data_IF_455357328842
#
_entry.id   IF_455357328842
#
_cell.length_a   1.000
_cell.length_b   1.000
_cell.length_c   1.000
_cell.angle_alpha   90.00
_cell.angle_beta   90.00
_cell.angle_gamma   90.00
#
_symmetry.space_group_name_H-M   'P 1'
#
loop_
_entity.id
_entity.type
_entity.pdbx_description
1 polymer ?
#
# COMPACT_ATOMS: atom_id res chain seq x y z
N UNK A 1 4.55 0.53 17.58
CA UNK A 1 4.76 1.24 16.18
C UNK A 1 6.03 -0.19 15.78
N UNK A 2 5.68 -1.04 14.80
CA UNK A 2 5.82 -1.85 14.00
C UNK A 2 7.29 -1.68 14.65
N UNK A 3 8.40 -2.37 14.84
CA UNK A 3 10.25 -2.38 14.87
C UNK A 3 10.62 -2.26 13.00
N UNK A 4 11.45 -1.39 13.39
CA UNK A 4 12.23 -1.07 11.88
C UNK A 4 12.42 -2.55 11.39
N UNK A 5 13.07 -3.52 12.01
CA UNK A 5 13.16 -4.67 11.32
C UNK A 5 12.36 -6.08 11.29
N UNK A 6 11.32 -5.45 11.35
CA UNK A 6 9.61 -5.87 10.77
C UNK A 6 9.54 -5.10 9.19
N UNK A 7 9.93 -3.85 8.96
CA UNK A 7 9.42 -3.69 8.34
C UNK A 7 10.34 -3.70 7.33
N UNK A 8 11.67 -3.67 7.26
CA UNK A 8 12.83 -4.71 6.49
C UNK A 8 12.67 -5.80 6.01
N UNK A 9 12.58 -6.95 7.44
CA UNK A 9 11.91 -8.01 6.58
C UNK A 9 10.75 -8.33 5.69
N UNK A 10 10.37 -7.77 5.25
CA UNK A 10 9.01 -7.46 5.04
C UNK A 10 9.04 -7.14 3.56
N UNK A 11 10.21 -6.18 3.63
CA UNK A 11 10.89 -5.40 2.13
C UNK A 11 11.49 -6.11 1.30
N UNK A 12 12.25 -6.88 2.07
CA UNK A 12 13.29 -8.05 1.59
C UNK A 12 12.15 -9.22 1.07
N UNK A 13 11.84 -9.32 1.83
CA UNK A 13 10.61 -10.80 1.31
C UNK A 13 10.23 -10.64 0.09
N UNK A 14 9.55 -9.74 -0.03
CA UNK A 14 9.10 -9.10 -0.96
C UNK A 14 9.94 -9.04 -2.16
N UNK A 15 10.95 -8.01 -2.18
CA UNK A 15 11.89 -7.52 -3.19
C UNK A 15 12.39 -8.78 -3.56
N UNK A 16 12.89 -9.79 -2.99
CA UNK A 16 13.19 -11.44 -3.25
C UNK A 16 12.55 -11.89 -4.45
N UNK A 17 11.27 -11.93 -4.08
CA UNK A 17 10.39 -12.60 -4.61
C UNK A 17 9.83 -12.11 -6.30
N UNK A 18 9.93 -10.16 -5.96
CA UNK A 18 10.23 -9.77 -7.41
C UNK A 18 11.49 -10.42 -8.22
N UNK A 19 12.61 -10.53 -7.72
CA UNK A 19 13.78 -10.71 -8.33
C UNK A 19 13.52 -12.14 -9.01
N UNK A 20 13.15 -12.92 -8.14
CA UNK A 20 12.79 -14.55 -8.60
C UNK A 20 12.23 -14.56 -10.09
N UNK A 21 11.34 -13.40 -9.75
CA UNK A 21 10.17 -13.57 -10.91
C UNK A 21 9.04 -14.39 -10.63
N UNK A 22 8.95 -14.51 -9.33
CA UNK A 22 7.84 -15.14 -8.79
C UNK A 22 6.20 -14.16 -8.82
N UNK A 23 6.38 -13.10 -9.18
CA UNK A 23 5.87 -11.91 -9.25
C UNK A 23 5.41 -11.13 -10.22
N UNK A 24 4.29 -10.52 -11.08
CA UNK A 24 4.50 -10.17 -12.65
C UNK A 24 5.21 -8.71 -12.63
N UNK A 25 5.82 -8.55 -13.15
CA UNK A 25 6.67 -7.15 -13.79
C UNK A 25 5.44 -6.06 -14.41
N UNK A 26 4.96 -6.45 -14.91
CA UNK A 26 3.65 -5.87 -15.49
C UNK A 26 1.91 -6.37 -15.32
N UNK A 27 1.32 -5.42 -15.74
CA UNK A 27 -0.34 -5.74 -15.43
C UNK A 27 -0.69 -5.74 -14.14
N UNK A 28 -1.55 -6.54 -13.53
CA UNK A 28 -2.40 -6.52 -12.74
C UNK A 28 -1.51 -6.17 -10.89
N UNK A 29 -1.48 -5.43 -10.05
CA UNK A 29 -0.80 -5.40 -8.97
C UNK A 29 -1.28 -6.23 -8.28
N UNK A 30 -2.29 -6.74 -8.72
CA UNK A 30 -3.17 -7.75 -7.16
C UNK A 30 -2.76 -8.92 -6.39
N UNK A 31 -1.39 -9.77 -7.18
CA UNK A 31 -0.35 -10.37 -7.18
C UNK A 31 0.25 -10.43 -5.68
N UNK A 32 0.70 -8.91 -5.93
CA UNK A 32 1.47 -8.02 -4.85
C UNK A 32 1.18 -7.83 -3.75
N UNK A 33 -0.79 -7.40 -3.44
CA UNK A 33 -1.17 -7.81 -2.48
C UNK A 33 -1.58 -8.88 -1.70
N UNK A 34 -1.54 -9.64 -2.50
CA UNK A 34 -2.24 -10.90 -2.04
C UNK A 34 -0.88 -11.22 -1.24
N UNK A 35 0.30 -11.45 -2.06
CA UNK A 35 1.36 -12.09 -1.46
C UNK A 35 1.82 -11.39 0.07
N UNK A 36 1.64 -10.00 0.05
CA UNK A 36 1.79 -9.12 1.22
C UNK A 36 0.81 -9.68 2.70
N UNK A 37 -0.13 -9.84 1.79
CA UNK A 37 -1.11 -9.98 2.96
C UNK A 37 -0.68 -11.47 3.23
N UNK A 38 -0.52 -12.63 2.45
CA UNK A 38 -0.42 -13.82 3.25
C UNK A 38 0.98 -13.28 4.09
N UNK A 39 1.79 -12.95 3.72
CA UNK A 39 3.02 -12.77 4.63
C UNK A 39 2.74 -11.97 5.98
N UNK A 40 2.01 -10.95 5.88
CA UNK A 40 1.61 -10.48 7.28
C UNK A 40 0.56 -11.75 7.99
N UNK A 41 -0.11 -12.23 7.63
CA UNK A 41 -0.81 -13.36 7.84
C UNK A 41 0.12 -14.50 8.45
N UNK A 42 0.96 -14.51 8.36
CA UNK A 42 2.02 -15.60 8.60
C UNK A 42 2.81 -15.06 9.97
N UNK A 43 3.37 -14.00 9.64
CA UNK A 43 4.25 -13.17 10.64
C UNK A 43 2.75 -12.03 11.89
N UNK A 44 1.44 -12.32 11.61
CA UNK A 44 0.59 -12.07 12.60
C UNK A 44 0.91 -13.02 14.14
N UNK A 45 0.85 -14.04 13.55
CA UNK A 45 1.12 -15.35 14.90
C UNK A 45 1.80 -15.22 15.66
N UNK A 46 3.12 -14.38 15.54
CA UNK A 46 4.50 -14.16 16.45
C UNK A 46 3.96 -12.16 16.89
N UNK A 47 3.66 -11.17 16.08
CA UNK A 47 3.92 -10.22 16.54
C UNK A 47 2.49 -9.22 16.36
N UNK A 48 1.32 -9.58 16.06
CA UNK A 48 0.12 -9.54 16.14
C UNK A 48 -0.63 -9.00 15.13
N UNK A 49 -1.54 -8.82 14.79
CA UNK A 49 -2.58 -8.26 13.63
C UNK A 49 -2.15 -7.19 13.70
N UNK A 50 -1.91 -6.18 14.23
CA UNK A 50 -2.10 -5.30 13.75
C UNK A 50 -0.64 -4.60 13.21
N UNK A 51 0.40 -5.18 13.88
CA UNK A 51 1.81 -5.24 13.76
C UNK A 51 2.42 -5.57 12.51
N UNK A 52 2.23 -6.75 12.15
CA UNK A 52 2.11 -7.95 10.54
C UNK A 52 1.97 -6.88 9.47
N UNK A 53 0.52 -6.49 9.84
CA UNK A 53 -0.52 -5.83 8.80
C UNK A 53 0.37 -4.70 8.66
N UNK A 54 0.84 -3.70 9.63
CA UNK A 54 0.93 -2.15 8.95
C UNK A 54 2.85 -2.39 8.70
N UNK A 55 3.55 -3.45 9.44
CA UNK A 55 4.89 -3.39 8.77
C UNK A 55 4.88 -3.97 6.96
N UNK A 56 4.32 -4.75 6.87
CA UNK A 56 4.06 -5.33 5.70
C UNK A 56 3.08 -4.49 4.59
N UNK A 57 2.23 -3.67 4.69
CA UNK A 57 2.00 -2.84 4.27
C UNK A 57 2.94 -1.32 3.77
N UNK A 58 3.65 -1.12 4.92
CA UNK A 58 4.47 -0.15 5.03
C UNK A 58 5.91 -0.79 3.51
N UNK A 59 6.41 -1.70 3.87
CA UNK A 59 7.33 -2.51 3.04
C UNK A 59 6.88 -2.56 1.71
N UNK A 60 5.50 -2.88 1.18
CA UNK A 60 4.85 -2.86 -0.22
C UNK A 60 4.71 -1.27 -0.33
N UNK A 61 4.38 -0.40 0.15
CA UNK A 61 4.55 1.13 -0.03
C UNK A 61 5.51 1.91 -0.22
N UNK A 62 6.74 1.19 -0.21
CA UNK A 62 7.94 1.40 0.21
C UNK A 62 8.26 0.86 -1.22
N UNK A 63 7.90 -0.13 -1.70
CA UNK A 63 8.68 -0.88 -2.95
C UNK A 63 7.43 -0.40 -4.27
N UNK A 64 6.35 -0.37 -4.26
CA UNK A 64 5.07 0.41 -4.77
C UNK A 64 4.02 1.25 -4.70
N UNK A 65 4.48 2.06 -3.92
CA UNK A 65 3.66 2.95 -3.25
C UNK A 65 4.49 4.10 -4.61
N UNK A 66 3.70 5.54 -3.72
CA UNK A 66 3.95 7.03 -4.08
C UNK A 66 6.11 7.01 -3.57
N UNK A 67 7.08 7.60 -4.72
CA UNK A 67 7.92 7.57 -4.23
C UNK A 67 8.36 8.63 -2.93
N UNK A 68 7.25 9.64 -2.81
CA UNK A 68 7.52 10.52 -1.54
C UNK A 68 6.78 10.04 0.04
N UNK A 69 6.43 8.27 0.02
CA UNK A 69 5.80 7.88 1.14
C UNK A 69 7.65 7.87 1.62
N UNK A 70 8.63 7.21 1.37
CA UNK A 70 10.08 7.27 1.81
C UNK A 70 10.10 8.71 2.90
N UNK A 71 9.76 9.77 2.08
CA UNK A 71 10.02 11.38 3.05
C UNK A 71 9.08 10.70 4.47
N UNK A 72 8.05 10.66 4.66
CA UNK A 72 7.47 10.66 5.54
C UNK A 72 7.82 9.45 6.78
N UNK A 73 8.12 8.44 5.92
CA UNK A 73 8.07 7.24 7.32
C UNK A 73 9.81 6.58 6.97
N UNK A 74 10.77 7.64 6.78
CA UNK A 74 12.23 7.12 6.67
C UNK A 74 12.87 7.06 7.76
N UNK A 75 11.99 7.59 8.70
CA UNK A 75 12.59 7.46 10.28
C UNK A 75 12.33 6.05 11.07
N UNK A 76 11.70 5.41 10.32
CA UNK A 76 10.56 4.27 10.84
C UNK A 76 11.19 2.97 9.92
N UNK A 77 12.04 3.19 9.11
CA UNK A 77 12.54 2.36 8.00
C UNK A 77 14.22 2.16 8.81
N UNK A 78 14.81 0.85 8.81
CA UNK A 78 16.13 0.47 9.08
C UNK A 78 17.20 0.91 7.76
N UNK A 79 18.53 0.20 8.32
CA UNK A 79 19.38 0.13 7.68
C UNK A 79 19.93 -0.64 6.34
N UNK A 80 18.75 -1.84 6.63
CA UNK A 80 18.72 -2.62 5.39
C UNK A 80 18.00 -1.78 4.01
N UNK A 81 16.64 -1.04 4.35
CA UNK A 81 16.30 0.20 2.96
C UNK A 81 17.33 0.91 3.04
N UNK A 82 18.28 0.98 3.25
CA UNK A 82 19.56 2.26 3.15
C UNK A 82 20.48 1.64 2.59
N UNK A 83 20.46 -0.21 2.50
CA UNK A 83 21.56 -0.84 1.21
C UNK A 83 21.03 -0.31 0.14
N UNK A 84 22.01 0.26 -0.46
CA UNK A 84 21.55 0.08 -2.06
C UNK A 84 21.73 -1.16 -2.30
N UNK A 85 21.31 -1.82 -2.38
CA UNK A 85 20.86 -3.21 -3.67
C UNK A 85 20.04 -3.12 -4.93
N UNK A 86 20.93 -3.17 -6.39
CA UNK A 86 20.97 -2.65 -7.47
C UNK A 86 19.70 -4.05 -7.55
N UNK A 87 18.29 -3.91 -7.49
CA UNK A 87 17.57 -4.85 -7.74
C UNK A 87 17.28 -4.27 -8.72
N UNK A 88 16.61 -5.22 -10.06
CA UNK A 88 16.71 -4.94 -11.37
C UNK A 88 15.13 -4.89 -11.14
N UNK A 89 14.32 -5.58 -10.54
CA UNK A 89 12.52 -5.37 -10.71
C UNK A 89 12.10 -3.97 -10.28
N UNK A 90 11.23 -3.61 -10.76
CA UNK A 90 10.10 -2.06 -10.26
C UNK A 90 9.18 -2.72 -10.69
N UNK A 91 7.91 -1.55 -9.98
CA UNK A 91 6.99 -1.91 -10.48
C UNK A 91 5.92 -0.84 -11.23
N UNK A 92 7.01 -0.04 -11.94
CA UNK A 92 6.64 1.09 -12.67
C UNK A 92 5.45 0.91 -13.76
N UNK A 93 5.27 -0.48 -14.40
CA UNK A 93 4.06 -1.06 -15.23
C UNK A 93 3.20 -1.84 -14.48
N UNK A 94 3.22 -1.67 -13.15
CA UNK A 94 2.27 -2.18 -12.22
C UNK A 94 0.63 -1.25 -12.34
N UNK A 95 -0.52 -1.97 -12.56
CA UNK A 95 -1.48 -1.01 -12.40
C UNK A 95 -2.62 -1.87 -11.59
N UNK A 96 -3.62 -0.83 -10.56
CA UNK A 96 -4.57 -1.26 -9.98
C UNK A 96 -5.63 -1.15 -10.94
N UNK A 97 -6.95 -1.55 -11.26
CA UNK A 97 -7.62 -1.18 -11.95
C UNK A 97 -7.75 -0.37 -13.34
N UNK A 98 -6.62 -1.01 -13.73
CA UNK A 98 -5.78 -0.12 -15.08
C UNK A 98 -5.35 0.93 -14.92
N UNK A 99 -4.81 1.77 -14.02
CA UNK A 99 -4.33 2.94 -13.43
C UNK A 99 -2.95 2.28 -12.63
N UNK A 100 -1.87 2.97 -13.28
CA UNK A 100 -0.59 3.31 -12.43
C UNK A 100 -0.99 4.04 -11.44
N UNK A 101 -1.71 5.02 -11.11
CA UNK A 101 -1.88 6.25 -10.17
C UNK A 101 -2.90 5.69 -9.35
N UNK A 102 -3.81 5.09 -9.66
CA UNK A 102 -4.64 4.33 -8.68
C UNK A 102 -4.04 3.21 -7.93
N UNK A 103 -3.05 1.98 -8.00
CA UNK A 103 -2.12 1.71 -7.45
C UNK A 103 -1.38 2.31 -6.05
N UNK A 104 -0.48 3.59 -6.93
CA UNK A 104 -0.29 4.35 -5.71
C UNK A 104 -0.99 5.38 -4.41
N UNK A 105 -1.96 5.22 -5.51
CA UNK A 105 -2.88 6.25 -4.65
C UNK A 105 -3.50 5.32 -3.13
N UNK A 106 -3.65 3.60 -3.78
CA UNK A 106 -4.64 3.11 -3.16
C UNK A 106 -3.48 2.28 -1.71
N UNK A 107 -2.25 2.11 -2.32
CA UNK A 107 -1.59 1.60 -1.66
C UNK A 107 -0.74 2.47 -0.18
N UNK A 108 -0.43 3.93 -0.81
CA UNK A 108 -0.41 4.97 0.29
C UNK A 108 -1.53 4.98 1.17
N UNK A 109 -2.88 5.08 0.66
CA UNK A 109 -3.72 5.51 1.51
C UNK A 109 -4.15 4.29 2.65
N UNK A 110 -3.92 2.74 2.36
CA UNK A 110 -3.38 1.74 3.13
C UNK A 110 -2.51 1.98 4.21
N UNK A 111 -1.70 2.44 3.97
CA UNK A 111 -0.60 2.04 4.48
C UNK A 111 -0.59 3.17 5.81
N UNK A 112 -0.97 4.79 5.14
CA UNK A 112 -1.17 5.94 6.41
C UNK A 112 -2.40 5.37 6.95
N UNK A 113 -3.40 4.77 6.85
CA UNK A 113 -4.91 4.01 7.51
C UNK A 113 -4.31 3.19 8.30
N UNK A 114 -3.50 2.11 7.93
CA UNK A 114 -2.74 1.46 9.00
C UNK A 114 -1.87 2.05 9.99
N UNK A 115 -0.99 3.43 9.85
CA UNK A 115 -0.67 4.19 10.52
C UNK A 115 -1.43 5.17 11.85
N UNK A 116 -2.48 5.52 11.08
CA UNK A 116 -3.37 6.23 12.16
C UNK A 116 -4.08 5.20 13.52
N UNK A 117 -4.79 3.85 12.64
CA UNK A 117 -4.83 2.91 13.51
C UNK A 117 -3.65 2.57 14.83
N UNK A 118 -2.49 2.68 14.37
CA UNK A 118 -1.66 2.40 15.29
C UNK A 118 -1.33 3.89 16.39
N UNK A 119 -2.05 5.08 16.39
CA UNK A 119 -2.08 6.29 16.93
C UNK A 119 -0.47 6.95 16.62
N UNK A 120 -0.56 6.57 14.78
CA UNK A 120 0.84 7.65 14.90
C UNK A 120 0.69 9.15 14.56
N UNK A 121 0.97 10.00 15.70
CA UNK A 121 1.00 11.56 15.37
C UNK A 121 1.39 11.60 14.13
N UNK A 122 1.38 11.43 13.18
CA UNK A 122 2.01 12.44 11.58
C UNK A 122 2.03 14.14 12.16
N UNK A 123 3.02 14.69 12.09
CA UNK A 123 2.61 15.90 11.62
C UNK A 123 2.02 16.39 10.99
N UNK A 124 1.06 17.95 11.48
CA UNK A 124 0.17 18.40 10.34
C UNK A 124 1.05 18.73 9.42
N UNK A 125 2.52 19.41 9.18
CA UNK A 125 3.47 19.04 8.07
C UNK A 125 3.55 18.69 7.44
N UNK A 126 3.64 17.32 7.43
CA UNK A 126 3.97 15.69 6.98
C UNK A 126 2.73 15.64 6.52
N UNK A 127 1.72 15.53 7.17
CA UNK A 127 0.31 15.18 6.72
C UNK A 127 -0.19 16.27 5.55
N UNK A 128 0.03 16.89 5.26
CA UNK A 128 -0.27 19.02 4.66
C UNK A 128 0.64 18.58 3.11
N UNK A 129 2.45 17.86 3.24
CA UNK A 129 3.02 17.62 2.11
C UNK A 129 2.41 16.36 1.52
N UNK A 130 1.74 15.45 2.17
CA UNK A 130 1.37 14.68 1.35
C UNK A 130 0.01 14.26 0.92
N UNK A 131 -0.75 15.44 1.20
CA UNK A 131 -2.21 15.77 1.23
C UNK A 131 -2.13 16.66 -0.32
N UNK A 132 -0.96 17.27 0.04
CA UNK A 132 -0.39 18.17 -1.29
C UNK A 132 -0.50 17.84 -2.75
N UNK A 133 0.85 16.58 -2.30
CA UNK A 133 1.08 15.58 -3.27
C UNK A 133 -0.23 15.06 -4.03
N UNK A 134 -0.98 14.38 -3.40
CA UNK A 134 -2.09 14.04 -3.47
C UNK A 134 -3.15 14.32 -4.90
N UNK A 135 -2.74 16.04 -3.89
CA UNK A 135 -3.65 16.84 -4.87
C UNK A 135 -2.99 17.76 -6.41
N UNK A 136 -1.40 17.61 -6.32
CA UNK A 136 -1.15 18.34 -7.73
C UNK A 136 -1.31 17.95 -8.34
N UNK A 137 -2.26 16.38 -8.95
CA UNK A 137 -3.04 16.48 -9.35
C UNK A 137 -4.60 17.02 -9.96
N UNK A 138 -4.95 17.60 -10.46
CA UNK A 138 -6.37 18.15 -10.43
C UNK A 138 -7.22 17.07 -9.67
N UNK A 139 -8.20 17.18 -8.69
CA UNK A 139 -9.24 16.81 -8.40
C UNK A 139 -9.87 15.68 -9.81
N UNK A 140 -9.35 14.25 -9.40
CA UNK A 140 -10.19 13.25 -10.18
C UNK A 140 -10.93 12.15 -8.85
N UNK A 141 -11.93 11.55 -9.32
CA UNK A 141 -12.78 10.98 -8.14
C UNK A 141 -12.60 9.55 -8.37
N UNK A 142 -11.41 9.14 -9.37
CA UNK A 142 -11.21 7.72 -9.28
C UNK A 142 -9.99 7.41 -8.04
N UNK A 143 -8.80 8.75 -8.34
CA UNK A 143 -8.07 9.03 -6.94
C UNK A 143 -8.49 8.67 -5.45
N UNK A 144 -9.65 9.68 -5.78
CA UNK A 144 -10.62 9.31 -4.48
C UNK A 144 -11.21 7.96 -4.50
N UNK A 145 -11.39 7.41 -5.20
CA UNK A 145 -12.10 6.04 -5.28
C UNK A 145 -11.18 4.97 -4.82
N UNK A 146 -9.77 4.75 -5.42
CA UNK A 146 -8.73 4.29 -4.89
C UNK A 146 -8.09 4.38 -3.17
N UNK A 147 -8.30 5.69 -3.10
CA UNK A 147 -7.89 6.26 -1.58
C UNK A 147 -8.75 5.67 -0.57
N UNK A 148 -10.05 5.71 -0.86
CA UNK A 148 -11.25 4.96 0.09
C UNK A 148 -10.80 3.71 0.16
N UNK A 149 -10.71 2.79 -1.20
CA UNK A 149 -10.53 1.50 -1.14
C UNK A 149 -9.50 1.22 0.05
N UNK A 150 -8.47 1.85 -0.45
CA UNK A 150 -6.51 1.30 0.54
C UNK A 150 -7.30 1.05 1.31
N UNK A 151 -8.05 2.88 2.58
CA UNK A 151 -8.63 2.63 3.66
C UNK A 151 -9.51 1.56 4.24
N UNK A 152 -10.32 1.48 3.22
CA UNK A 152 -11.22 -0.14 3.65
C UNK A 152 -10.40 -1.25 3.86
N UNK A 153 -9.46 -1.89 2.82
CA UNK A 153 -8.76 -2.55 3.43
C UNK A 153 -7.95 -2.54 4.11
N UNK A 154 -7.50 -1.59 4.80
CA UNK A 154 -6.72 -1.32 6.28
C UNK A 154 -7.48 -1.49 7.39
N UNK A 155 -8.50 -0.83 6.90
CA UNK A 155 -9.26 -0.98 8.23
C UNK A 155 -10.35 -2.12 8.42
N UNK A 156 -10.45 -2.92 7.62
CA UNK A 156 -11.23 -4.23 7.52
C UNK A 156 -10.00 -5.48 8.05
N UNK A 157 -8.67 -5.38 7.10
CA UNK A 157 -7.94 -6.65 7.86
C UNK A 157 -7.49 -6.33 9.41
N UNK A 158 -7.43 -5.04 9.71
CA UNK A 158 -6.77 -4.81 11.04
C UNK A 158 -8.01 -4.64 12.24
N UNK A 159 -9.07 -5.10 11.88
CA UNK A 159 -9.95 -5.19 12.82
C UNK A 159 -10.84 -6.48 12.59
N UNK A 160 -10.15 -7.47 11.71
CA UNK A 160 -10.58 -9.01 11.86
C UNK A 160 -9.29 -10.04 12.56
N UNK A 161 -9.83 -10.67 13.25
CA UNK A 161 -8.75 -11.97 13.88
C UNK A 161 -8.04 -12.00 12.84
N UNK A 162 -6.98 -13.01 13.57
CA UNK A 162 -5.88 -13.39 13.13
C UNK A 162 -6.56 -14.70 12.07
N UNK A 163 -7.27 -15.52 13.03
CA UNK A 163 -7.70 -17.23 12.15
C UNK A 163 -8.38 -17.17 11.12
N UNK A 164 -9.30 -15.71 11.25
CA UNK A 164 -9.81 -14.89 10.12
C UNK A 164 -9.37 -14.60 8.54
N UNK A 165 -8.32 -14.21 8.89
CA UNK A 165 -7.21 -13.61 7.70
C UNK A 165 -7.41 -14.89 6.44
N UNK A 166 -6.90 -15.93 6.73
CA UNK A 166 -7.29 -16.63 5.54
C UNK A 166 -7.97 -17.12 4.90
N UNK A 167 -9.53 -16.90 5.36
CA UNK A 167 -10.65 -16.75 4.80
C UNK A 167 -10.79 -15.51 4.14
N UNK A 168 -10.70 -14.30 5.04
CA UNK A 168 -10.56 -12.79 4.23
C UNK A 168 -9.55 -12.31 2.58
N UNK A 169 -8.30 -13.19 2.96
CA UNK A 169 -7.17 -13.28 1.60
C UNK A 169 -7.91 -14.00 0.60
N UNK A 170 -8.51 -14.98 0.74
CA UNK A 170 -9.19 -16.47 -0.02
C UNK A 170 -10.39 -15.42 -0.64
N UNK A 171 -10.78 -14.32 -0.11
CA UNK A 171 -11.85 -13.69 -0.73
C UNK A 171 -11.83 -13.24 -1.92
N UNK A 172 -10.36 -12.37 -2.10
CA UNK A 172 -9.71 -11.65 -2.92
C UNK A 172 -9.13 -12.54 -4.38
N UNK A 173 -10.06 -12.52 -5.15
CA UNK A 173 -10.17 -13.04 -6.21
C UNK A 173 -9.77 -12.24 -7.81
N UNK A 174 -9.89 -11.05 -7.53
CA UNK A 174 -9.76 -10.50 -8.88
C UNK A 174 -9.48 -8.59 -7.93
N UNK A 175 -8.88 -7.57 -8.50
CA UNK A 175 -9.24 -6.22 -8.27
C UNK A 175 -10.17 -5.85 -7.85
N UNK A 176 -11.15 -6.24 -7.84
CA UNK A 176 -12.50 -5.45 -7.77
C UNK A 176 -12.87 -5.73 -6.86
N UNK A 177 -12.61 -6.96 -5.72
CA UNK A 177 -12.46 -7.24 -4.34
C UNK A 177 -11.70 -6.46 -3.37
N UNK A 178 -11.21 -5.54 -4.06
CA UNK A 178 -10.31 -4.42 -3.08
C UNK A 178 -10.33 -3.33 -3.25
N UNK A 179 -10.67 -2.84 -4.72
CA UNK A 179 -10.53 -1.61 -5.01
C UNK A 179 -12.04 -1.51 -5.72
N UNK A 180 -12.78 -0.15 -5.74
CA UNK A 180 -14.02 -0.20 -6.34
C UNK A 180 -13.78 0.21 -7.98
N UNK A 181 -14.91 -0.23 -8.97
CA UNK A 181 -14.89 0.02 -10.33
C UNK A 181 -14.70 0.93 -10.76
N UNK A 182 -14.14 1.61 -11.33
CA UNK A 182 -14.14 3.07 -12.19
C UNK A 182 -15.24 3.10 -13.05
N UNK A 183 -16.11 2.05 -13.69
CA UNK A 183 -17.15 2.47 -15.07
C UNK A 183 -18.42 3.36 -13.55
N UNK A 184 -18.29 4.36 -13.98
CA UNK A 184 -19.64 5.81 -13.85
C UNK A 184 -18.97 6.32 -13.09
N UNK A 185 -17.68 6.64 -12.60
CA UNK A 185 -17.02 7.87 -11.72
C UNK A 185 -16.53 8.12 -12.61
N UNK A 186 -16.89 9.86 -12.30
CA UNK A 186 -16.36 10.97 -13.43
C UNK A 186 -14.43 11.01 -12.75
N UNK A 187 -13.87 10.73 -14.17
CA UNK A 187 -12.83 11.06 -13.93
C UNK A 187 -12.00 12.43 -13.64
N UNK A 188 -12.47 13.25 -14.35
CA UNK A 188 -11.97 15.11 -14.02
C UNK A 188 -13.67 15.96 -13.88
N UNK A 189 -13.67 17.12 -12.70
CA UNK A 189 -14.39 18.33 -13.05
C UNK A 189 -13.32 18.57 -13.50
N UNK A 190 -13.19 19.26 -14.29
CA UNK A 190 -12.84 20.77 -15.00
C UNK A 190 -13.66 21.91 -14.48
N UNK A 191 -12.97 22.57 -13.45
CA UNK A 191 -13.46 23.55 -12.68
C UNK A 191 -13.81 24.64 -13.85
N UNK A 192 -14.88 25.12 -14.89
CA UNK A 192 -15.56 25.88 -15.37
C UNK A 192 -14.82 27.49 -15.19
N UNK A 193 -13.95 27.74 -15.98
CA UNK A 193 -13.78 29.15 -15.81
C UNK A 193 -15.21 29.60 -15.73
N UNK A 194 -15.04 30.71 -14.98
CA UNK A 194 -16.50 31.67 -14.49
C UNK A 194 -15.69 32.73 -15.41
#
# INVERSE_FOLDING_TARGET
MPDSSDIDRYYLKIRETMERGDLPVSGSYLPYLVYTLEAAHDGSQSEGVANAYTSAIFALTLICGAKDFTLIVGGMVGSEFAEDRDWESDCDDLTLNGRIDSRRHFTTAAALQAASNRGFAVSVGEFKELYDTIKSGGFDFTDLAANNSGIRMSNKFMSTPAPNWAELIRSIRSENDVIIRFEGIPQIMLSSPI
#
